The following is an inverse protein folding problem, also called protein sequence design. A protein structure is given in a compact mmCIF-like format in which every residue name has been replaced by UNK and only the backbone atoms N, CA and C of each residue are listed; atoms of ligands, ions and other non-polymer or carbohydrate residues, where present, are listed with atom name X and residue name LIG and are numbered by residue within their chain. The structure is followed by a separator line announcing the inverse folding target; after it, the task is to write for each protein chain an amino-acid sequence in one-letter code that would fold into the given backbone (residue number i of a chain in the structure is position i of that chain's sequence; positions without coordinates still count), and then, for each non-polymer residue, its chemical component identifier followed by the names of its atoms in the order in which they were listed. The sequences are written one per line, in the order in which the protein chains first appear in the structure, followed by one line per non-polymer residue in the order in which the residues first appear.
data_IF_433072110057
#
_entry.id   IF_433072110057
#
_cell.length_a   1.000
_cell.length_b   1.000
_cell.length_c   1.000
_cell.angle_alpha   90.00
_cell.angle_beta   90.00
_cell.angle_gamma   90.00
#
_symmetry.space_group_name_H-M   'P 1'
#
loop_
_entity.id
_entity.type
_entity.pdbx_description
1 polymer ?
#
# COMPACT_ATOMS: atom_id res chain seq x y z
N UNK A 1 -1.63 -10.35 -16.85
CA UNK A 1 -1.21 -11.29 -16.23
C UNK A 1 -1.75 -11.94 -15.17
N UNK A 2 -2.16 -13.04 -14.64
CA UNK A 2 -3.10 -13.77 -13.87
C UNK A 2 -2.77 -13.15 -12.27
N UNK A 3 -3.28 -12.41 -11.75
CA UNK A 3 -2.97 -11.44 -10.34
C UNK A 3 -3.42 -12.40 -9.28
N UNK A 4 -3.56 -13.50 -9.08
CA UNK A 4 -4.13 -14.58 -8.08
C UNK A 4 -2.37 -15.60 -8.07
N UNK A 5 -2.60 -15.64 -9.70
CA UNK A 5 -0.83 -16.16 -9.63
C UNK A 5 0.62 -15.59 -9.12
N UNK A 6 0.09 -14.21 -9.64
CA UNK A 6 1.42 -13.23 -9.17
C UNK A 6 1.22 -13.44 -7.46
N UNK A 7 -0.09 -12.87 -6.74
CA UNK A 7 0.38 -13.01 -5.53
C UNK A 7 0.77 -14.45 -4.86
N UNK A 8 0.41 -15.28 -5.33
CA UNK A 8 0.68 -16.87 -4.89
C UNK A 8 2.76 -16.92 -5.28
N UNK A 9 3.30 -16.52 -6.62
CA UNK A 9 5.12 -16.73 -6.71
C UNK A 9 5.34 -15.46 -5.23
N UNK A 10 4.51 -14.35 -5.11
CA UNK A 10 5.06 -13.73 -4.26
C UNK A 10 5.37 -14.44 -2.74
N UNK A 11 4.21 -14.75 -2.23
CA UNK A 11 4.43 -15.44 -0.94
C UNK A 11 5.13 -16.53 -0.96
N UNK A 12 4.80 -17.43 -2.11
CA UNK A 12 6.24 -18.75 -2.04
C UNK A 12 7.48 -18.00 -1.88
N UNK A 13 8.18 -17.51 -2.98
CA UNK A 13 9.59 -16.66 -2.77
C UNK A 13 9.73 -15.67 -1.33
N UNK A 14 8.85 -15.28 -0.86
CA UNK A 14 9.00 -14.47 0.29
C UNK A 14 9.10 -15.69 1.83
N UNK A 15 8.14 -16.78 1.62
CA UNK A 15 8.15 -17.84 2.47
C UNK A 15 9.92 -18.55 2.61
N UNK A 16 10.24 -18.62 1.40
CA UNK A 16 11.05 -19.22 1.88
C UNK A 16 12.53 -18.15 1.43
N UNK A 17 12.52 -17.04 1.36
CA UNK A 17 13.46 -16.02 1.91
C UNK A 17 13.45 -15.58 3.09
N UNK A 18 12.22 -15.76 3.68
CA UNK A 18 12.19 -15.59 5.72
C UNK A 18 12.59 -16.72 6.14
N UNK A 19 12.19 -17.96 6.03
CA UNK A 19 12.76 -19.29 6.02
C UNK A 19 14.39 -19.32 6.57
N UNK A 20 15.27 -19.04 4.99
CA UNK A 20 16.44 -19.02 4.51
C UNK A 20 17.51 -18.02 5.50
N UNK A 21 16.35 -16.47 6.45
CA UNK A 21 16.98 -15.34 6.64
C UNK A 21 17.33 -14.37 5.24
N UNK A 22 17.03 -14.74 4.24
CA UNK A 22 17.28 -13.83 2.84
C UNK A 22 16.05 -12.33 2.47
N UNK A 23 15.61 -12.34 3.95
CA UNK A 23 14.46 -11.10 3.93
C UNK A 23 15.18 -10.04 4.26
N UNK A 24 14.48 -9.12 4.06
CA UNK A 24 14.84 -7.61 4.09
C UNK A 24 14.51 -6.87 5.43
N UNK A 25 15.66 -6.39 6.54
CA UNK A 25 14.93 -5.64 7.63
C UNK A 25 14.90 -4.12 6.45
N UNK A 26 13.77 -3.36 7.45
CA UNK A 26 13.44 -2.21 6.64
C UNK A 26 14.69 -0.81 7.54
N UNK A 27 15.55 -0.53 7.65
CA UNK A 27 16.46 0.14 8.35
C UNK A 27 15.69 1.37 8.59
N UNK A 28 15.14 1.96 7.67
CA UNK A 28 14.40 3.25 7.84
C UNK A 28 13.61 3.69 8.58
N UNK A 29 12.87 2.67 8.75
CA UNK A 29 11.27 2.26 9.51
C UNK A 29 11.32 3.32 11.27
N UNK A 30 12.71 2.97 11.84
CA UNK A 30 13.33 3.40 13.34
C UNK A 30 14.20 4.85 13.41
N UNK A 31 14.62 5.30 11.81
CA UNK A 31 15.19 6.26 11.37
C UNK A 31 14.15 7.55 11.78
N UNK A 32 14.74 8.57 12.76
CA UNK A 32 13.97 9.59 13.65
C UNK A 32 14.80 10.81 12.29
N UNK A 33 15.73 10.45 11.74
CA UNK A 33 16.32 11.12 10.60
C UNK A 33 15.13 11.07 8.94
N UNK A 34 14.77 10.28 9.21
CA UNK A 34 13.92 9.46 7.76
C UNK A 34 13.31 10.67 7.29
N UNK A 35 13.35 11.34 6.66
CA UNK A 35 12.74 12.57 6.20
C UNK A 35 12.33 12.39 4.76
N UNK A 36 12.06 11.16 4.23
CA UNK A 36 11.17 11.48 3.02
C UNK A 36 10.31 11.07 2.64
N UNK A 37 9.70 12.46 2.70
CA UNK A 37 8.09 12.92 2.04
C UNK A 37 7.72 12.47 0.68
N UNK A 38 6.46 12.70 -0.14
CA UNK A 38 5.72 12.78 -1.14
C UNK A 38 4.34 12.85 -1.08
N UNK A 39 4.19 12.78 -2.23
CA UNK A 39 1.96 12.81 -2.38
C UNK A 39 2.11 11.37 -3.35
N UNK A 40 0.88 11.05 -2.36
CA UNK A 40 0.24 9.85 -2.54
C UNK A 40 -0.96 9.75 -3.54
N UNK A 41 -1.53 9.18 -4.24
CA UNK A 41 -3.44 8.79 -3.91
C UNK A 41 -3.46 7.70 -3.16
N UNK A 42 -4.24 7.39 -2.66
CA UNK A 42 -4.32 6.15 -2.00
C UNK A 42 -6.18 6.16 -1.85
N UNK A 43 -6.52 5.29 -1.37
CA UNK A 43 -7.39 4.27 -0.94
C UNK A 43 -7.86 3.82 0.39
N UNK A 44 -8.93 3.98 1.34
CA UNK A 44 -8.91 3.39 2.77
C UNK A 44 -10.15 2.48 2.55
N UNK A 45 -10.09 1.28 3.14
CA UNK A 45 -10.43 0.47 3.42
C UNK A 45 -11.72 0.85 4.66
N UNK A 46 -13.15 0.24 4.94
CA UNK A 46 -14.10 0.82 5.85
C UNK A 46 -13.11 0.29 7.01
N UNK A 47 -13.34 0.70 8.13
CA UNK A 47 -13.67 0.44 9.68
C UNK A 47 -13.84 -1.07 10.03
N UNK A 48 -14.53 -1.83 9.32
CA UNK A 48 -15.35 -3.09 9.45
C UNK A 48 -14.17 -4.13 8.92
N UNK A 49 -13.29 -3.45 8.05
CA UNK A 49 -12.34 -4.66 6.98
C UNK A 49 -11.19 -4.12 7.89
N UNK A 50 -10.76 -2.86 8.37
CA UNK A 50 -9.46 -2.58 9.00
C UNK A 50 -9.18 -3.30 10.40
N UNK A 51 -10.76 -3.63 11.14
CA UNK A 51 -10.72 -4.02 12.59
C UNK A 51 -10.69 -5.79 12.26
N UNK A 52 -11.29 -6.43 11.18
CA UNK A 52 -10.83 -8.19 10.68
C UNK A 52 -9.40 -8.22 10.43
N UNK A 53 -8.85 -7.20 9.72
CA UNK A 53 -7.34 -7.24 9.67
C UNK A 53 -6.66 -7.09 10.75
N UNK A 54 -6.76 -6.08 11.46
CA UNK A 54 -6.55 -6.03 13.34
C UNK A 54 -6.30 -7.55 13.72
N UNK A 55 -6.97 -8.65 13.43
CA UNK A 55 -7.40 -10.11 14.16
C UNK A 55 -6.49 -10.73 13.48
N UNK A 56 -5.65 -11.15 12.11
CA UNK A 56 -4.76 -11.04 11.78
C UNK A 56 -3.51 -10.66 12.24
N UNK A 57 -3.22 -9.21 12.72
CA UNK A 57 -1.89 -8.36 13.01
C UNK A 57 -2.05 -8.69 14.17
N UNK A 58 -3.19 -9.12 15.78
CA UNK A 58 -2.80 -9.11 16.38
C UNK A 58 -2.37 -10.54 16.73
N UNK A 59 -2.82 -11.71 16.11
CA UNK A 59 -2.63 -13.15 15.92
C UNK A 59 -0.82 -12.98 15.68
N UNK A 60 -0.26 -12.21 14.87
CA UNK A 60 1.00 -12.25 14.37
C UNK A 60 1.83 -12.09 15.29
N UNK A 61 1.64 -10.68 16.00
CA UNK A 61 1.75 -9.77 17.46
C UNK A 61 2.02 -10.91 18.14
N UNK A 62 1.41 -11.57 18.59
CA UNK A 62 1.54 -12.63 19.63
C UNK A 62 3.03 -13.62 19.43
N UNK A 63 2.70 -13.75 18.25
CA UNK A 63 3.99 -14.50 17.58
C UNK A 63 5.70 -14.16 17.92
N UNK A 64 5.40 -12.66 16.90
CA UNK A 64 6.73 -11.54 17.46
C UNK A 64 6.48 -9.88 17.16
N UNK A 65 6.24 -9.53 18.12
CA UNK A 65 6.19 -8.04 18.80
C UNK A 65 7.28 -7.13 18.57
N UNK A 66 8.41 -7.58 17.77
CA UNK A 66 8.97 -6.88 17.34
C UNK A 66 9.04 -5.86 16.24
N UNK A 67 8.28 -6.23 15.30
CA UNK A 67 7.68 -6.10 13.55
C UNK A 67 6.90 -4.84 14.22
N UNK A 68 7.07 -4.13 12.69
CA UNK A 68 6.35 -2.86 12.74
C UNK A 68 4.67 -3.17 12.00
N UNK A 69 3.86 -3.28 13.05
CA UNK A 69 2.57 -3.29 12.48
C UNK A 69 1.69 -2.11 11.90
N UNK A 70 0.69 -2.02 11.11
CA UNK A 70 0.04 -1.19 10.83
C UNK A 70 -1.39 -0.84 11.16
N UNK A 71 -1.30 0.14 12.22
CA UNK A 71 -2.77 0.45 12.76
C UNK A 71 -3.42 0.90 11.96
N UNK A 72 -5.25 0.79 12.31
CA UNK A 72 -5.98 1.14 11.45
C UNK A 72 -5.67 2.75 10.76
N UNK A 73 -5.30 4.20 11.17
CA UNK A 73 -4.99 5.02 10.54
C UNK A 73 -3.85 4.50 9.21
N UNK A 74 -3.32 3.79 9.23
CA UNK A 74 -1.92 3.77 8.40
C UNK A 74 -2.50 2.66 7.46
N UNK A 75 -3.31 1.94 7.45
CA UNK A 75 -4.01 0.73 6.23
C UNK A 75 -4.79 1.09 5.05
N UNK A 76 -3.79 0.93 3.84
CA UNK A 76 -4.28 2.09 2.97
C UNK A 76 -3.69 1.14 1.77
N UNK A 77 -4.88 1.01 0.71
CA UNK A 77 -4.41 0.82 -0.86
C UNK A 77 -3.93 2.19 -1.47
N UNK A 78 -2.66 1.80 -2.16
CA UNK A 78 -1.76 2.74 -2.98
C UNK A 78 -2.23 2.61 -4.08
N UNK A 79 -2.85 3.63 -4.35
CA UNK A 79 -3.06 3.65 -6.29
C UNK A 79 -1.94 4.34 -6.96
N UNK A 80 -1.84 5.51 -6.43
CA UNK A 80 -0.38 5.80 -6.94
C UNK A 80 0.56 6.51 -6.10
N UNK A 81 2.06 6.60 -6.32
CA UNK A 81 2.84 7.69 -5.78
C UNK A 81 2.91 8.36 -6.65
N UNK A 82 2.61 9.68 -6.86
CA UNK A 82 2.61 10.63 -8.10
C UNK A 82 3.78 11.27 -7.68
N UNK A 83 4.87 11.75 -6.24
CA UNK A 83 5.77 11.93 -6.68
C UNK A 83 6.37 10.98 -4.86
N UNK A 84 7.03 10.05 -5.35
CA UNK A 84 7.85 9.04 -4.29
C UNK A 84 8.47 9.68 -3.01
N UNK A 85 8.07 9.42 -1.89
CA UNK A 85 8.74 9.69 -1.10
C UNK A 85 10.53 9.81 -0.78
N UNK A 86 10.98 11.37 -0.97
CA UNK A 86 11.96 11.29 -1.24
C UNK A 86 13.00 12.31 -0.44
N UNK A 87 14.12 12.35 0.13
CA UNK A 87 14.66 13.31 1.31
C UNK A 87 14.50 14.94 0.61
N UNK A 88 13.88 15.71 1.37
CA UNK A 88 14.35 17.21 0.96
C UNK A 88 12.93 17.53 0.02
N UNK A 89 12.19 16.51 -0.24
CA UNK A 89 10.70 16.86 -1.06
C UNK A 89 10.20 18.13 0.30
N UNK A 90 9.86 19.25 -0.90
CA UNK A 90 8.72 20.34 -0.06
C UNK A 90 7.84 20.27 -0.65
N UNK A 91 6.59 20.41 -0.52
CA UNK A 91 4.84 20.66 -1.03
C UNK A 91 4.77 22.08 -0.64
N UNK A 92 5.71 22.89 -0.39
CA UNK A 92 5.58 24.46 -1.29
C UNK A 92 6.01 24.68 -2.53
N UNK A 93 7.03 23.90 -2.75
CA UNK A 93 7.88 24.12 -3.91
C UNK A 93 6.81 23.33 -5.25
N UNK A 94 5.22 23.08 -5.01
CA UNK A 94 5.30 22.57 -6.02
C UNK A 94 3.48 23.33 -6.31
N UNK A 95 2.74 23.17 -7.22
CA UNK A 95 1.71 24.03 -7.45
C UNK A 95 0.29 22.77 -7.05
N UNK A 96 -0.06 22.59 -6.13
CA UNK A 96 -0.94 21.76 -5.31
C UNK A 96 -2.00 21.38 -6.58
N UNK A 97 -2.68 22.35 -7.18
CA UNK A 97 -4.02 22.78 -7.37
C UNK A 97 -4.04 21.76 -9.08
N UNK A 98 -2.50 22.22 -9.45
CA UNK A 98 -2.33 21.45 -11.21
C UNK A 98 -2.41 20.10 -10.93
N UNK A 99 -1.91 19.36 -9.92
CA UNK A 99 -2.00 18.01 -9.47
C UNK A 99 -3.91 17.50 -9.11
N UNK A 100 -3.97 18.23 -8.41
CA UNK A 100 -5.50 18.28 -8.09
C UNK A 100 -6.53 18.44 -9.30
N UNK A 101 -6.03 18.69 -10.02
CA UNK A 101 -6.85 19.15 -11.72
C UNK A 101 -6.81 17.90 -12.59
N UNK A 102 -5.34 17.59 -12.55
CA UNK A 102 -5.22 16.78 -13.33
C UNK A 102 -5.93 15.28 -12.98
N UNK A 103 -5.55 15.00 -11.50
CA UNK A 103 -6.42 13.57 -11.06
C UNK A 103 -7.85 13.97 -11.09
N UNK A 104 -8.59 15.09 -10.80
CA UNK A 104 -9.73 15.29 -10.98
C UNK A 104 -10.05 14.78 -12.48
N UNK A 105 -9.44 15.58 -13.44
CA UNK A 105 -10.09 14.68 -14.79
C UNK A 105 -9.48 13.52 -15.40
N UNK A 106 -8.51 12.68 -14.25
CA UNK A 106 -8.38 11.34 -14.41
C UNK A 106 -9.87 10.55 -13.66
N UNK A 107 -10.59 11.01 -12.41
CA UNK A 107 -11.40 10.50 -12.04
C UNK A 107 -12.92 10.49 -12.57
N UNK A 108 -12.62 11.70 -13.24
CA UNK A 108 -14.26 11.81 -13.77
C UNK A 108 -14.50 10.95 -14.86
N UNK A 109 -15.69 10.26 -14.51
CA UNK A 109 -16.09 9.02 -15.15
C UNK A 109 -15.88 7.81 -14.82
N UNK A 110 -15.54 7.44 -13.85
CA UNK A 110 -14.80 6.69 -13.09
C UNK A 110 -16.26 5.76 -12.74
N UNK A 111 -16.36 4.56 -12.61
CA UNK A 111 -17.45 3.63 -12.23
C UNK A 111 -17.07 3.47 -10.55
N UNK A 112 -17.97 3.73 -9.58
CA UNK A 112 -17.79 2.79 -8.55
C UNK A 112 -17.29 1.22 -8.84
N UNK A 113 -16.28 0.90 -7.86
CA UNK A 113 -15.79 -0.42 -8.15
C UNK A 113 -15.35 -1.07 -6.47
N UNK A 114 -15.84 -2.36 -7.02
CA UNK A 114 -15.68 -2.84 -5.15
C UNK A 114 -14.09 -3.83 -5.33
N UNK A 115 -13.67 -3.87 -4.13
CA UNK A 115 -12.46 -4.61 -3.67
C UNK A 115 -12.48 -5.41 -3.06
N UNK A 116 -12.09 -6.85 -3.15
CA UNK A 116 -12.64 -8.01 -2.48
C UNK A 116 -10.89 -8.11 -1.86
N UNK A 117 -10.78 -8.28 -0.25
CA UNK A 117 -9.65 -8.53 0.10
C UNK A 117 -9.56 -9.96 0.72
N UNK A 118 -8.66 -10.64 0.13
CA UNK A 118 -8.62 -12.35 0.27
C UNK A 118 -7.24 -12.94 0.35
N UNK A 119 -6.89 -13.41 1.44
CA UNK A 119 -5.58 -14.02 1.51
C UNK A 119 -4.51 -12.88 1.77
N UNK A 120 -3.32 -13.34 2.07
CA UNK A 120 -2.39 -12.58 2.36
C UNK A 120 -0.91 -12.88 1.59
N UNK A 121 0.05 -12.11 1.36
CA UNK A 121 1.03 -12.19 -0.02
C UNK A 121 1.94 -11.21 1.22
N UNK A 122 3.23 -11.50 0.79
CA UNK A 122 4.67 -11.24 1.39
C UNK A 122 5.80 -10.96 0.07
N UNK A 123 6.18 -9.94 0.51
CA UNK A 123 7.95 -9.30 -0.26
C UNK A 123 8.63 -9.55 0.59
N UNK A 124 9.98 -9.18 -0.06
CA UNK A 124 11.20 -9.70 0.93
C UNK A 124 11.51 -8.73 2.64
N UNK A 125 10.20 -7.59 2.21
CA UNK A 125 10.16 -7.01 3.58
C UNK A 125 9.40 -6.44 4.04
N UNK A 126 8.08 -7.07 4.03
CA UNK A 126 6.82 -6.86 3.89
C UNK A 126 5.90 -7.98 4.35
N UNK A 127 4.62 -7.65 4.62
CA UNK A 127 3.40 -8.75 4.58
C UNK A 127 2.27 -8.00 3.96
N UNK A 128 1.76 -8.12 3.27
CA UNK A 128 0.58 -7.36 2.81
C UNK A 128 -0.83 -8.64 2.47
N UNK A 129 -1.89 -7.47 2.65
CA UNK A 129 -3.36 -8.21 2.12
C UNK A 129 -3.35 -8.31 0.54
N UNK A 130 -4.17 -9.28 -0.14
CA UNK A 130 -4.34 -9.21 -1.43
C UNK A 130 -5.31 -8.74 -1.78
N UNK A 131 -5.44 -7.82 -2.66
CA UNK A 131 -6.92 -7.45 -2.79
C UNK A 131 -7.04 -7.49 -4.66
N UNK A 132 -8.58 -7.90 -4.66
CA UNK A 132 -8.90 -8.33 -6.25
C UNK A 132 -9.76 -7.53 -6.48
N UNK A 133 -9.78 -5.86 -7.24
CA UNK A 133 -10.57 -5.70 -7.91
C UNK A 133 -11.88 -6.38 -8.66
N UNK A 134 -13.04 -6.03 -8.71
CA UNK A 134 -14.30 -6.61 -9.40
C UNK A 134 -13.85 -6.18 -10.78
N UNK A 135 -13.43 -5.35 -11.45
CA UNK A 135 -13.30 -4.86 -12.59
C UNK A 135 -11.61 -4.29 -13.21
N UNK A 136 -11.38 -3.53 -14.09
CA UNK A 136 -10.48 -3.02 -14.62
C UNK A 136 -10.53 -1.23 -13.83
N UNK A 137 -11.40 -0.88 -13.47
CA UNK A 137 -11.31 0.25 -13.18
C UNK A 137 -10.26 1.15 -12.16
N UNK A 138 -9.35 0.76 -11.51
CA UNK A 138 -8.10 0.72 -10.63
C UNK A 138 -7.10 0.97 -11.74
N UNK A 139 -7.33 -0.03 -12.64
CA UNK A 139 -5.62 -0.10 -13.52
C UNK A 139 -5.99 1.04 -14.42
N UNK A 140 -7.48 1.01 -15.11
CA UNK A 140 -7.74 2.03 -15.92
C UNK A 140 -7.49 3.49 -15.55
N UNK A 141 -7.76 3.83 -14.27
CA UNK A 141 -7.38 4.97 -13.38
C UNK A 141 -5.62 4.98 -13.31
N UNK A 142 -5.03 4.08 -13.03
CA UNK A 142 -3.42 4.27 -12.99
C UNK A 142 -3.09 4.63 -14.53
N UNK A 143 -3.57 3.95 -14.94
CA UNK A 143 -2.81 3.98 -17.06
C UNK A 143 -3.55 5.07 -17.38
N UNK A 144 -4.70 5.94 -17.04
CA UNK A 144 -4.78 6.99 -17.13
C UNK A 144 -3.56 8.23 -16.00
N UNK A 145 -3.73 8.14 -15.11
CA UNK A 145 -2.84 8.90 -14.19
C UNK A 145 -1.39 8.67 -15.14
N UNK A 146 -0.93 8.24 -15.39
CA UNK A 146 0.43 8.08 -15.84
C UNK A 146 0.28 8.68 -17.12
N UNK A 147 -0.99 8.34 -17.93
CA UNK A 147 -0.94 9.32 -19.56
C UNK A 147 -0.78 10.49 -19.12
N UNK A 148 -1.93 11.23 -18.08
CA UNK A 148 -1.82 12.08 -18.01
C UNK A 148 -0.30 13.12 -17.21
N UNK A 149 -0.16 12.57 -16.46
CA UNK A 149 1.06 13.44 -15.90
C UNK A 149 2.00 13.55 -16.66
N UNK A 150 2.63 12.28 -17.69
CA UNK A 150 3.47 12.11 -18.84
C UNK A 150 3.05 13.46 -19.49
N UNK A 151 2.62 13.93 -19.35
CA UNK A 151 1.96 15.43 -20.90
C UNK A 151 2.07 16.46 -19.93
N UNK A 152 2.64 16.54 -18.71
CA UNK A 152 2.95 17.83 -17.90
C UNK A 152 4.46 18.09 -17.51
N UNK A 153 4.63 18.95 -17.21
CA UNK A 153 6.08 19.19 -16.53
C UNK A 153 5.67 19.19 -15.23
N UNK A 154 4.80 18.45 -14.58
CA UNK A 154 5.16 18.68 -12.95
C UNK A 154 5.98 17.50 -12.52
N UNK A 155 6.42 18.10 -11.56
CA UNK A 155 7.62 16.59 -10.86
C UNK A 155 6.37 16.37 -10.18
N UNK A 156 7.06 14.55 -10.95
CA UNK A 156 6.73 13.25 -10.94
C UNK A 156 7.71 11.94 -10.72
N UNK A 157 7.51 10.94 -10.38
CA UNK A 157 8.42 10.04 -10.17
C UNK A 157 7.43 8.58 -10.56
N UNK A 158 6.68 8.58 -10.82
CA UNK A 158 5.32 7.78 -11.33
C UNK A 158 5.98 6.69 -12.09
N UNK A 159 5.76 5.53 -11.38
CA UNK A 159 6.57 4.18 -12.16
C UNK A 159 8.31 4.00 -11.98
N UNK A 160 9.07 5.35 -11.43
CA UNK A 160 10.23 5.14 -11.22
C UNK A 160 10.57 4.09 -10.44
N UNK A 161 9.97 3.52 -9.74
CA UNK A 161 10.31 2.29 -8.35
C UNK A 161 9.84 1.22 -8.70
N UNK A 162 8.73 0.81 -9.32
CA UNK A 162 8.07 0.09 -10.08
C UNK A 162 6.76 0.14 -10.71
N UNK A 163 6.15 -0.46 -11.84
CA UNK A 163 4.72 -0.34 -12.08
C UNK A 163 3.64 -0.79 -11.07
N UNK A 164 2.97 -0.22 -10.40
CA UNK A 164 2.09 -0.31 -9.36
C UNK A 164 0.58 -1.33 -10.78
N UNK A 165 0.98 -2.79 -10.68
CA UNK A 165 -0.30 -3.43 -10.74
C UNK A 165 -0.95 -4.34 -10.06
N UNK A 166 -0.56 -4.17 -8.73
CA UNK A 166 -1.51 -5.35 -7.62
C UNK A 166 -2.35 -4.44 -6.82
N UNK A 167 -3.40 -4.81 -6.39
CA UNK A 167 -4.51 -3.71 -5.76
C UNK A 167 -4.07 -4.48 -4.19
N UNK A 168 -2.95 -4.15 -3.38
CA UNK A 168 -2.37 -4.68 -1.91
C UNK A 168 -2.85 -3.66 -0.66
N UNK A 169 -2.73 -3.91 0.61
CA UNK A 169 -2.27 -3.39 1.31
C UNK A 169 -0.93 -3.99 2.02
N UNK A 170 -0.16 -3.09 2.50
CA UNK A 170 0.93 -3.51 3.36
C UNK A 170 0.53 -3.06 4.68
N UNK A 171 0.82 -4.18 5.61
CA UNK A 171 0.30 -4.46 6.83
C UNK A 171 1.11 -4.51 7.95
N UNK A 172 2.71 -5.32 7.11
CA UNK A 172 3.70 -5.03 8.47
C UNK A 172 4.79 -5.41 7.49
N UNK A 173 5.73 -4.39 8.40
CA UNK A 173 7.02 -4.57 7.99
C UNK A 173 7.85 -5.14 8.42
N UNK A 174 8.99 -5.52 8.16
CA UNK A 174 9.91 -6.43 8.70
C UNK A 174 11.05 -5.21 9.51
N UNK A 175 10.94 -5.21 10.66
CA UNK A 175 11.42 -4.09 11.39
C UNK A 175 12.99 -4.63 11.93
N UNK A 176 13.10 -5.52 12.63
CA UNK A 176 14.24 -6.25 13.02
C UNK A 176 13.72 -7.77 12.74
N UNK A 177 15.20 -8.50 13.09
CA UNK A 177 15.28 -10.21 12.91
C UNK A 177 13.92 -10.73 13.19
N UNK A 178 12.96 -12.03 12.46
CA UNK A 178 11.86 -12.70 12.80
C UNK A 178 12.40 -13.84 14.26
N UNK A 179 11.98 -13.44 15.30
CA UNK A 179 12.34 -13.98 16.37
C UNK A 179 11.83 -15.84 15.98
N UNK A 180 10.47 -16.28 16.32
CA UNK A 180 10.32 -17.53 15.62
C UNK A 180 9.76 -17.58 14.26
N UNK A 181 10.26 -17.38 13.21
CA UNK A 181 10.41 -18.16 11.91
C UNK A 181 9.26 -19.44 11.23
N UNK A 182 9.26 -19.95 12.43
CA UNK A 182 8.59 -21.48 12.10
C UNK A 182 6.76 -20.99 12.82
N UNK A 183 6.80 -20.38 13.52
CA UNK A 183 5.54 -19.97 13.99
C UNK A 183 4.82 -18.77 13.15
N UNK A 184 6.27 -17.99 12.56
CA UNK A 184 5.67 -16.41 12.11
C UNK A 184 5.14 -17.35 10.58
N UNK A 185 5.45 -18.39 9.93
CA UNK A 185 5.58 -18.65 8.56
C UNK A 185 4.02 -19.34 8.95
N UNK A 186 4.21 -20.11 10.05
CA UNK A 186 2.80 -20.91 10.22
C UNK A 186 1.38 -20.48 9.94
N UNK A 187 1.46 -19.03 10.91
CA UNK A 187 0.43 -17.88 10.96
C UNK A 187 0.44 -17.50 9.77
N UNK A 188 1.44 -16.97 8.94
CA UNK A 188 0.99 -16.83 7.30
C UNK A 188 0.57 -17.71 6.64
N UNK A 189 0.80 -19.14 6.74
CA UNK A 189 -0.16 -19.99 5.83
C UNK A 189 -1.27 -20.05 6.44
N UNK A 190 -1.70 -20.17 7.95
CA UNK A 190 -3.19 -19.96 7.71
C UNK A 190 -3.94 -18.91 7.48
N UNK A 191 -3.37 -17.50 7.20
CA UNK A 191 -4.13 -16.71 6.50
C UNK A 191 -4.08 -16.76 5.07
N UNK A 192 -3.58 -17.78 4.44
CA UNK A 192 -2.80 -17.73 3.11
C UNK A 192 -4.13 -17.21 2.01
N UNK A 193 -5.60 -17.71 2.92
CA UNK A 193 -6.78 -17.91 2.05
C UNK A 193 -7.79 -16.88 3.01
N UNK A 194 -7.75 -16.14 3.69
CA UNK A 194 -8.53 -15.90 4.77
C UNK A 194 -9.04 -15.06 4.06
N UNK A 195 -10.67 -14.76 4.04
CA UNK A 195 -11.74 -13.67 3.64
C UNK A 195 -11.50 -12.44 4.48
N UNK A 196 -10.85 -11.28 4.64
CA UNK A 196 -11.02 -9.78 5.17
C UNK A 196 -12.37 -9.41 4.60
N UNK A 197 -12.85 -9.64 3.93
CA UNK A 197 -14.35 -8.90 3.03
C UNK A 197 -14.22 -8.05 2.24
N UNK A 198 -14.96 -7.53 1.29
CA UNK A 198 -15.19 -6.65 0.24
C UNK A 198 -15.61 -4.98 0.75
N UNK A 199 -15.29 -4.08 -0.17
CA UNK A 199 -15.90 -2.79 0.03
C UNK A 199 -15.52 -2.40 -1.22
N UNK A 200 -16.67 -1.41 -1.59
CA UNK A 200 -16.70 -0.12 -1.89
C UNK A 200 -15.81 1.08 -2.42
N UNK A 201 -15.27 1.27 -3.59
CA UNK A 201 -14.72 2.51 -3.60
C UNK A 201 -14.97 3.58 -3.51
N UNK A 202 -15.50 4.91 -2.79
CA UNK A 202 -16.73 5.21 -2.89
C UNK A 202 -15.45 7.25 -2.92
N UNK A 203 -14.18 6.54 -2.53
CA UNK A 203 -13.39 8.35 -2.78
C UNK A 203 -12.10 7.90 -2.80
N UNK A 204 -11.25 8.95 -3.38
CA UNK A 204 -9.87 8.94 -3.40
C UNK A 204 -9.43 9.58 -2.70
N UNK A 205 -7.94 9.47 -1.73
CA UNK A 205 -7.35 11.09 -1.27
C UNK A 205 -6.09 11.11 -1.67
N UNK A 206 -5.72 12.42 -2.21
CA UNK A 206 -4.55 12.56 -2.41
C UNK A 206 -3.92 12.89 -1.37
N UNK A 207 -2.77 12.40 -0.65
CA UNK A 207 -1.99 12.76 0.96
C UNK A 207 -0.70 13.25 0.59
N UNK A 208 -0.02 13.89 1.37
CA UNK A 208 1.69 14.30 1.55
C UNK A 208 1.62 13.40 2.50
N UNK A 209 2.87 12.56 2.92
CA UNK A 209 2.70 11.50 3.42
C UNK A 209 4.51 11.19 3.34
N UNK A 210 4.91 10.62 4.43
CA UNK A 210 5.81 9.51 4.70
C UNK A 210 5.98 8.25 4.02
N UNK A 211 7.33 7.59 4.25
CA UNK A 211 7.43 6.36 3.19
C UNK A 211 6.22 5.19 3.54
N UNK A 212 5.90 5.09 5.18
CA UNK A 212 5.02 4.60 5.36
C UNK A 212 3.81 4.67 5.57
N UNK A 213 3.20 5.89 5.62
CA UNK A 213 1.67 6.35 5.52
C UNK A 213 1.32 6.28 7.17
N UNK A 214 2.39 6.85 7.71
CA UNK A 214 1.92 6.68 9.34
C UNK A 214 1.13 8.01 9.31
N UNK A 215 -0.05 8.23 10.13
CA UNK A 215 -1.01 9.26 10.73
C UNK A 215 -0.29 10.12 10.81
N UNK A 216 0.90 10.37 12.03
CA UNK A 216 1.48 11.90 12.41
C UNK A 216 2.30 12.07 11.04
N UNK A 217 2.81 11.81 10.22
CA UNK A 217 3.16 12.23 8.84
C UNK A 217 2.39 12.98 7.99
N UNK A 218 0.97 12.10 8.14
CA UNK A 218 0.36 11.97 7.03
C UNK A 218 -0.71 13.29 6.13
N UNK A 219 -0.90 14.01 5.91
CA UNK A 219 -1.80 15.08 5.65
C UNK A 219 -2.43 14.90 4.45
N UNK A 220 -3.88 14.90 4.68
CA UNK A 220 -4.79 15.02 3.46
C UNK A 220 -4.67 16.67 2.52
N UNK A 221 -4.79 16.29 1.40
CA UNK A 221 -4.54 17.21 -0.04
C UNK A 221 -5.90 17.85 -0.36
N UNK A 222 -6.42 16.88 -0.77
CA UNK A 222 -7.46 16.40 -1.61
C UNK A 222 -8.40 15.32 -1.28
N UNK A 223 -9.60 14.98 -1.28
CA UNK A 223 -10.47 14.00 -1.26
C UNK A 223 -11.53 14.32 -2.71
N UNK A 224 -11.71 13.27 -3.13
CA UNK A 224 -12.44 12.78 -4.84
C UNK A 224 -13.36 11.76 -4.16
N UNK A 225 -14.25 12.58 -4.37
CA UNK A 225 -15.88 11.64 -4.95
C UNK A 225 -15.87 10.78 -6.36
N UNK A 226 -16.22 9.37 -6.26
CA UNK A 226 -16.28 8.59 -7.38
C UNK A 226 -18.11 8.26 -7.62
#
# INVERSE_FOLDING_TARGET
MDLASHYTNLFTESCEKISNDNYVIDTQIDDLNDNRLGITLLIRPTEEIKNNIQLFLNELKEVDASQYYYPNSDIHITVMSIISCYDGFDLNKITLQDYVAIINKCISGLNTSVINLQGITASPSAVMIQGFPSDASINDLRDNLRTAFKQTSLEQSIDKRYSLFTTHLTVVRFRKPINNKDLFLKTLHKYRDYNFGKFEIKNLELVHNDWYQRAEFVKLLSDFKI
#
